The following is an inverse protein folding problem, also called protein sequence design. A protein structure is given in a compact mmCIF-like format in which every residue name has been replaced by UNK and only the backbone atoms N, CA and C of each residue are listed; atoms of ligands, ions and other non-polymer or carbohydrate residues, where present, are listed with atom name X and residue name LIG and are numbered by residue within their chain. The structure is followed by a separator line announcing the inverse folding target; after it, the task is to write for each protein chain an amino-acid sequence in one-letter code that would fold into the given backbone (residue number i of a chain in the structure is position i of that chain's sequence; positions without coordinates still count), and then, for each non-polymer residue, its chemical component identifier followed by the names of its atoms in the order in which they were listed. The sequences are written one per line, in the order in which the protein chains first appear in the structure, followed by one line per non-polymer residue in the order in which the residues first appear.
data_IF_174605468820
#
_entry.id   IF_174605468820
#
_cell.length_a   1.000
_cell.length_b   1.000
_cell.length_c   1.000
_cell.angle_alpha   90.00
_cell.angle_beta   90.00
_cell.angle_gamma   90.00
#
_symmetry.space_group_name_H-M   'P 1'
#
loop_
_entity.id
_entity.type
_entity.pdbx_description
1 polymer ?
#
# COMPACT_ATOMS: atom_id res chain seq x y z
N UNK A 1 7.18 -45.87 6.08
CA UNK A 1 7.81 -44.42 7.02
C UNK A 1 6.97 -43.05 6.53
N UNK A 2 6.27 -42.73 7.11
CA UNK A 2 5.73 -41.46 6.61
C UNK A 2 6.79 -40.43 6.63
N UNK A 3 5.93 -39.54 6.02
CA UNK A 3 6.04 -37.82 6.01
C UNK A 3 7.81 -37.24 6.13
N UNK A 4 7.82 -36.33 4.98
CA UNK A 4 8.05 -34.56 5.39
C UNK A 4 7.77 -34.44 4.11
N UNK A 5 6.14 -33.74 3.67
CA UNK A 5 6.01 -32.56 2.97
C UNK A 5 6.40 -31.58 3.91
N UNK A 6 7.67 -30.92 2.49
CA UNK A 6 8.02 -29.82 2.73
C UNK A 6 7.22 -28.64 2.64
N UNK A 7 5.98 -28.23 3.12
CA UNK A 7 5.35 -27.17 3.00
C UNK A 7 6.09 -26.08 3.41
N UNK A 8 6.76 -25.16 2.84
CA UNK A 8 7.78 -24.19 3.47
C UNK A 8 7.79 -22.98 2.23
N UNK A 9 7.93 -23.28 1.11
CA UNK A 9 7.62 -22.19 -0.21
C UNK A 9 6.00 -22.15 -0.42
N UNK A 10 5.54 -20.85 0.63
CA UNK A 10 4.55 -20.35 0.08
C UNK A 10 5.10 -19.48 -0.77
N UNK A 11 4.66 -19.11 -1.67
CA UNK A 11 4.61 -18.22 -3.11
C UNK A 11 4.37 -16.99 -2.68
N UNK A 12 5.86 -15.98 -2.49
CA UNK A 12 5.64 -14.79 -2.26
C UNK A 12 5.35 -14.43 -3.86
N UNK A 13 4.27 -13.37 -4.02
CA UNK A 13 3.33 -13.12 -4.42
C UNK A 13 4.36 -12.42 -5.78
N UNK A 14 4.60 -12.66 -7.38
CA UNK A 14 5.14 -12.37 -7.92
C UNK A 14 5.34 -10.46 -7.72
N UNK A 15 6.58 -9.96 -8.18
CA UNK A 15 6.43 -8.78 -7.49
C UNK A 15 5.72 -8.01 -7.85
N UNK A 16 5.24 -8.20 -9.36
CA UNK A 16 4.51 -7.15 -9.93
C UNK A 16 2.84 -7.77 -9.95
N UNK A 17 2.18 -8.48 -9.70
CA UNK A 17 1.06 -8.76 -9.46
C UNK A 17 0.59 -7.88 -8.10
N UNK A 18 -0.47 -7.59 -8.64
CA UNK A 18 -1.61 -6.43 -7.67
C UNK A 18 -2.18 -7.21 -6.97
N UNK A 19 -2.11 -7.32 -5.85
CA UNK A 19 -2.49 -8.18 -4.55
C UNK A 19 -4.24 -8.09 -4.40
N UNK A 20 -4.65 -8.79 -4.18
CA UNK A 20 -6.34 -8.66 -4.26
C UNK A 20 -6.86 -8.03 -5.16
N UNK A 21 -6.69 -8.18 -6.21
CA UNK A 21 -6.98 -7.17 -7.54
C UNK A 21 -8.27 -7.62 -8.04
N UNK A 22 -9.63 -7.89 -7.45
CA UNK A 22 -10.94 -8.56 -7.26
C UNK A 22 -11.76 -7.06 -6.86
N UNK A 23 -12.81 -6.78 -7.03
CA UNK A 23 -13.45 -5.67 -7.13
C UNK A 23 -14.10 -5.32 -5.85
N UNK A 24 -14.12 -4.62 -4.49
CA UNK A 24 -14.31 -4.69 -2.97
C UNK A 24 -16.11 -4.64 -2.88
N UNK A 25 -17.05 -4.81 -3.65
CA UNK A 25 -18.39 -4.81 -3.43
C UNK A 25 -18.81 -5.23 -4.84
N UNK A 26 -18.80 -6.84 -5.31
CA UNK A 26 -18.76 -7.23 -6.68
C UNK A 26 -20.37 -6.58 -6.78
N UNK A 27 -21.27 -6.77 -5.73
CA UNK A 27 -23.11 -6.48 -5.75
C UNK A 27 -22.73 -5.00 -6.49
N UNK A 28 -22.21 -3.78 -6.31
CA UNK A 28 -22.24 -2.48 -6.30
C UNK A 28 -20.72 -1.72 -7.33
N UNK A 29 -20.70 -2.99 -8.48
CA UNK A 29 -19.39 -2.36 -9.59
C UNK A 29 -19.66 -1.28 -9.77
N UNK A 30 -18.60 -0.04 -10.03
CA UNK A 30 -18.19 1.05 -11.40
C UNK A 30 -17.66 0.77 -12.26
N UNK A 31 -17.98 0.76 -13.18
CA UNK A 31 -17.43 0.70 -14.56
C UNK A 31 -16.04 1.29 -14.26
N UNK A 32 -16.14 2.62 -14.22
CA UNK A 32 -14.54 3.18 -13.79
C UNK A 32 -14.38 2.85 -12.42
N UNK A 33 -13.35 2.22 -12.66
CA UNK A 33 -12.71 1.89 -11.27
C UNK A 33 -11.16 1.27 -11.33
N UNK A 34 -10.09 1.95 -10.22
CA UNK A 34 -8.76 1.80 -10.39
C UNK A 34 -8.17 1.34 -8.76
N UNK A 35 -8.31 0.34 -9.03
CA UNK A 35 -7.35 -0.21 -7.74
C UNK A 35 -5.82 -0.25 -7.68
N UNK A 36 -5.85 0.48 -6.07
CA UNK A 36 -4.65 1.28 -5.76
C UNK A 36 -4.27 0.15 -5.17
N UNK A 37 -4.06 -1.00 -4.89
CA UNK A 37 -3.56 -2.30 -3.67
C UNK A 37 -1.96 -2.08 -5.31
N UNK A 38 -1.08 -2.54 -4.14
CA UNK A 38 0.34 -2.92 -4.88
C UNK A 38 1.05 -1.97 -3.54
N UNK A 39 2.45 -1.47 -4.64
CA UNK A 39 3.47 -0.76 -3.32
C UNK A 39 3.21 0.74 -3.15
N UNK A 40 3.62 0.81 -2.19
CA UNK A 40 3.28 2.30 -1.48
C UNK A 40 4.48 2.88 -0.82
N UNK A 41 5.07 4.34 -0.90
CA UNK A 41 5.61 4.84 0.12
C UNK A 41 5.33 4.86 1.22
N UNK A 42 5.83 4.70 2.13
CA UNK A 42 5.43 4.66 3.99
C UNK A 42 6.48 4.90 4.61
N UNK A 43 6.22 5.51 5.82
CA UNK A 43 6.86 6.20 6.71
C UNK A 43 6.26 5.46 8.09
N UNK A 44 6.69 5.56 9.32
CA UNK A 44 6.38 5.94 10.70
C UNK A 44 6.55 6.90 11.12
N UNK A 45 5.72 7.39 12.10
CA UNK A 45 5.85 8.66 12.37
C UNK A 45 5.44 8.48 13.99
N UNK A 46 6.35 7.92 15.29
CA UNK A 46 6.24 7.57 16.18
C UNK A 46 6.27 9.03 17.23
N UNK A 47 6.91 9.92 16.57
CA UNK A 47 6.79 11.57 17.23
C UNK A 47 5.22 12.46 16.87
N UNK A 48 4.59 11.36 15.50
CA UNK A 48 3.08 12.78 15.61
C UNK A 48 3.57 13.52 14.76
N UNK A 49 4.92 13.95 14.45
CA UNK A 49 5.85 14.99 13.83
C UNK A 49 5.37 15.22 12.56
N UNK A 50 5.13 14.32 11.64
CA UNK A 50 4.80 14.19 10.17
C UNK A 50 4.64 15.70 9.54
N UNK A 51 3.15 16.34 9.93
CA UNK A 51 2.95 17.44 9.21
C UNK A 51 3.79 18.63 9.43
N UNK A 52 4.75 18.65 10.87
CA UNK A 52 5.90 20.31 10.87
C UNK A 52 7.02 19.32 10.33
N UNK A 53 7.35 17.94 9.62
CA UNK A 53 8.44 17.33 8.99
C UNK A 53 7.85 18.00 7.61
N UNK A 54 6.63 18.19 7.01
CA UNK A 54 6.18 18.56 5.56
C UNK A 54 6.13 16.96 4.85
N UNK A 55 5.97 16.07 5.80
CA UNK A 55 5.21 14.79 5.06
C UNK A 55 4.04 14.86 4.14
N UNK A 56 2.94 15.70 4.30
CA UNK A 56 2.26 16.44 3.87
C UNK A 56 2.40 16.80 2.54
N UNK A 57 3.49 17.24 2.20
CA UNK A 57 3.32 17.74 0.91
C UNK A 57 3.28 17.47 -0.23
N UNK A 58 3.02 16.14 -0.52
CA UNK A 58 2.84 15.21 -1.99
C UNK A 58 2.59 15.80 -3.03
N UNK A 59 3.66 15.62 -3.75
CA UNK A 59 3.66 16.27 -5.57
C UNK A 59 4.30 17.76 -5.11
N UNK A 60 4.43 18.46 -4.36
CA UNK A 60 5.51 19.79 -4.23
C UNK A 60 6.88 19.57 -4.40
N UNK A 61 7.75 20.49 -5.25
CA UNK A 61 8.94 20.58 -5.65
C UNK A 61 9.71 20.22 -3.46
N UNK A 62 9.64 20.78 -2.96
CA UNK A 62 10.10 20.49 -1.82
C UNK A 62 9.50 18.60 -0.67
N UNK A 63 9.08 17.81 -1.40
CA UNK A 63 8.30 16.72 -1.03
C UNK A 63 9.70 15.74 -1.58
N UNK A 64 10.29 15.68 -0.23
CA UNK A 64 10.79 14.58 0.47
C UNK A 64 10.29 12.97 -0.27
N UNK A 65 11.35 11.72 -0.31
CA UNK A 65 10.70 10.56 -0.01
C UNK A 65 10.38 10.16 0.88
N UNK A 66 9.52 9.13 1.15
CA UNK A 66 9.42 8.43 2.65
C UNK A 66 10.60 7.61 2.53
N UNK A 67 10.56 7.24 3.59
CA UNK A 67 11.75 6.19 3.86
C UNK A 67 12.03 4.92 3.72
N UNK A 68 10.44 3.84 3.81
CA UNK A 68 10.02 2.54 3.64
C UNK A 68 9.31 2.67 2.17
N UNK A 69 9.08 1.41 2.28
CA UNK A 69 7.51 1.02 0.97
C UNK A 69 6.67 -0.16 2.09
N UNK A 70 5.98 0.00 1.69
CA UNK A 70 4.34 -1.45 2.50
C UNK A 70 3.42 -2.00 0.81
N UNK A 71 2.93 -3.04 0.89
CA UNK A 71 2.27 -4.04 0.27
C UNK A 71 1.12 -3.84 0.61
N UNK A 72 -0.02 -2.43 0.20
CA UNK A 72 -1.29 -2.40 0.17
C UNK A 72 -2.30 -3.64 -0.65
N UNK A 73 -2.85 -4.19 0.33
CA UNK A 73 -3.95 -3.77 1.23
C UNK A 73 -3.69 -4.62 2.98
N UNK A 74 -2.27 -5.56 2.96
CA UNK A 74 -1.58 -5.74 4.25
C UNK A 74 -1.15 -4.73 5.03
N UNK A 75 -1.28 -5.32 6.25
CA UNK A 75 -0.99 -3.75 7.60
C UNK A 75 -0.09 -4.04 7.91
N UNK A 76 0.74 -2.95 8.16
CA UNK A 76 2.28 -2.89 8.68
C UNK A 76 2.82 -4.03 9.54
N UNK A 77 1.71 -4.74 10.19
CA UNK A 77 2.20 -5.77 11.33
C UNK A 77 2.23 -6.96 10.69
N UNK A 78 2.21 -7.58 9.32
CA UNK A 78 2.06 -8.52 8.68
C UNK A 78 2.75 -8.43 8.04
N UNK A 79 3.66 -9.71 8.04
CA UNK A 79 4.85 -9.96 7.15
C UNK A 79 4.36 -10.16 5.38
N UNK A 80 3.32 -10.09 4.95
CA UNK A 80 2.63 -10.05 3.75
C UNK A 80 2.87 -8.03 3.09
N UNK A 81 2.86 -7.43 4.04
CA UNK A 81 3.26 -6.01 4.16
C UNK A 81 4.66 -5.44 3.44
N UNK A 82 6.00 -6.54 4.07
CA UNK A 82 6.98 -6.21 3.64
C UNK A 82 7.56 -5.34 5.02
N UNK A 83 6.67 -4.47 6.11
CA UNK A 83 7.03 -4.23 7.03
C UNK A 83 6.95 -4.95 8.51
N UNK A 84 6.03 -5.99 8.74
CA UNK A 84 6.39 -6.67 10.20
C UNK A 84 6.72 -5.96 11.06
N UNK A 85 6.11 -5.03 11.51
CA UNK A 85 6.40 -4.36 12.95
C UNK A 85 5.56 -4.28 13.78
N UNK A 86 5.40 -4.81 14.46
CA UNK A 86 4.72 -5.39 15.73
C UNK A 86 4.15 -4.22 17.08
N UNK A 87 5.07 -3.74 17.08
CA UNK A 87 4.94 -2.85 18.57
C UNK A 87 3.91 -1.56 17.74
N UNK A 88 3.68 -0.95 19.32
CA UNK A 88 2.38 0.46 19.07
C UNK A 88 3.07 1.01 18.03
N UNK A 89 2.06 1.43 16.90
CA UNK A 89 2.52 2.41 15.81
C UNK A 89 1.26 3.77 15.93
N UNK A 90 2.14 5.23 16.73
CA UNK A 90 1.11 6.10 16.75
C UNK A 90 0.49 6.64 15.72
N UNK A 91 1.32 6.54 14.33
CA UNK A 91 0.86 7.67 13.09
C UNK A 91 1.50 6.91 12.02
N UNK A 92 1.61 7.00 10.86
CA UNK A 92 2.05 6.35 9.91
C UNK A 92 1.71 7.35 8.46
N UNK A 93 2.67 7.54 8.01
CA UNK A 93 2.46 7.91 6.39
C UNK A 93 2.43 7.08 4.96
N UNK A 94 1.68 7.13 4.40
CA UNK A 94 1.41 6.55 3.25
C UNK A 94 1.46 7.53 2.05
N UNK A 95 1.70 6.89 1.16
CA UNK A 95 1.98 8.23 -0.35
C UNK A 95 2.12 6.71 -1.43
N UNK A 96 1.42 7.47 -2.85
CA UNK A 96 1.70 7.07 -4.19
C UNK A 96 1.28 7.66 -5.21
N UNK A 97 1.81 7.86 -6.10
CA UNK A 97 1.85 8.77 -7.25
C UNK A 97 0.45 7.73 -8.12
N UNK A 98 -0.77 8.83 -8.78
CA UNK A 98 -1.83 7.99 -9.48
C UNK A 98 -1.65 8.74 -10.64
N UNK A 99 -2.03 8.23 -11.55
CA UNK A 99 -2.37 9.04 -12.74
C UNK A 99 -3.83 8.76 -13.26
N UNK A 100 -4.54 9.73 -13.28
CA UNK A 100 -6.26 10.09 -13.13
C UNK A 100 -5.96 9.08 -14.63
N UNK A 101 -6.86 8.15 -15.32
CA UNK A 101 -7.05 7.92 -16.16
C UNK A 101 -7.92 9.26 -17.16
N UNK A 102 -7.64 9.56 -18.58
CA UNK A 102 -7.95 10.68 -19.09
C UNK A 102 -9.46 10.58 -19.51
N UNK A 103 -9.87 9.11 -19.69
CA UNK A 103 -11.30 8.84 -19.73
C UNK A 103 -12.01 9.18 -18.61
N UNK A 104 -11.72 9.84 -17.73
CA UNK A 104 -12.19 10.12 -16.27
C UNK A 104 -12.21 11.70 -16.46
N UNK A 105 -11.54 12.23 -17.26
CA UNK A 105 -11.80 14.12 -17.46
C UNK A 105 -13.32 14.43 -17.27
N UNK A 106 -13.29 15.18 -16.59
CA UNK A 106 -14.49 16.25 -16.26
C UNK A 106 -15.77 15.82 -15.71
N UNK A 107 -15.30 14.24 -15.29
CA UNK A 107 -15.97 13.31 -14.08
C UNK A 107 -15.75 14.02 -12.63
N UNK A 108 -16.35 13.62 -11.99
CA UNK A 108 -16.07 13.58 -10.26
C UNK A 108 -14.97 12.26 -10.04
N UNK A 109 -14.52 12.85 -9.63
CA UNK A 109 -13.00 11.72 -9.18
C UNK A 109 -12.77 11.81 -7.86
#
# INVERSE_FOLDING_TARGET
MTQEENVSERNLPDSDSVPRPEYPRPQFVRPDWLNLNGRWQFEMDPGRSGRERGLQAAGSEVARRLEGEIIVPFCPESKLSGVAHKDFIPAVWYRRALTVPEAWAGKRV
#
